data_IF_675765771164
#
_entry.id   IF_675765771164
#
_cell.length_a   1.000
_cell.length_b   1.000
_cell.length_c   1.000
_cell.angle_alpha   90.00
_cell.angle_beta   90.00
_cell.angle_gamma   90.00
#
_symmetry.space_group_name_H-M   'P 1'
#
loop_
_entity.id
_entity.type
_entity.pdbx_description
1 polymer ?
#
# COMPACT_ATOMS: atom_id res chain seq x y z
N UNK A 1 10.80 -8.11 5.67
CA UNK A 1 10.65 -7.51 4.31
C UNK A 1 11.78 -8.04 3.77
N UNK A 2 11.66 -8.00 2.05
CA UNK A 2 12.28 -8.39 1.27
C UNK A 2 13.47 -7.46 0.31
N UNK A 3 14.57 -8.11 -0.03
CA UNK A 3 15.59 -7.08 -0.62
C UNK A 3 16.17 -7.44 -1.62
N UNK A 4 16.44 -6.41 -2.32
CA UNK A 4 17.62 -6.77 -3.94
C UNK A 4 18.00 -5.35 -3.67
N UNK A 5 19.42 -5.68 -3.60
CA UNK A 5 20.67 -4.54 -4.18
C UNK A 5 20.63 -3.31 -2.51
N UNK A 6 20.20 -4.32 -1.62
CA UNK A 6 20.31 -3.26 -0.34
C UNK A 6 18.37 -2.80 -0.09
N UNK A 7 18.04 -2.94 -1.06
CA UNK A 7 16.51 -1.85 -0.92
C UNK A 7 15.34 -2.95 -0.74
N UNK A 8 14.52 -2.49 0.06
CA UNK A 8 13.55 -3.00 0.44
C UNK A 8 12.34 -2.71 -0.93
N UNK A 9 11.93 -3.81 -1.57
CA UNK A 9 10.97 -3.43 -2.56
C UNK A 9 9.70 -4.30 -2.40
N UNK A 10 9.68 -5.45 -1.02
CA UNK A 10 8.23 -5.68 -0.70
C UNK A 10 8.53 -5.72 0.59
N UNK A 11 7.19 -5.31 1.55
CA UNK A 11 6.85 -5.24 3.01
C UNK A 11 5.70 -6.31 2.93
N UNK A 12 5.79 -7.48 3.59
CA UNK A 12 4.95 -8.00 3.94
C UNK A 12 4.29 -8.49 5.39
N UNK A 13 3.13 -7.96 5.42
CA UNK A 13 2.59 -7.88 7.03
C UNK A 13 2.38 -9.54 7.43
N UNK A 14 2.41 -9.33 8.75
CA UNK A 14 2.00 -10.63 9.62
C UNK A 14 1.40 -11.72 9.48
N UNK A 15 1.28 -12.96 9.64
CA UNK A 15 0.41 -13.92 9.00
C UNK A 15 0.18 -13.99 7.28
N UNK A 16 0.68 -13.40 6.82
CA UNK A 16 0.74 -13.20 5.04
C UNK A 16 2.32 -14.31 4.42
N UNK A 17 1.96 -14.68 3.52
CA UNK A 17 3.06 -15.39 2.99
C UNK A 17 2.72 -14.73 1.18
N UNK A 18 3.85 -15.28 0.94
CA UNK A 18 4.38 -14.85 -0.67
C UNK A 18 4.45 -16.23 -1.44
N UNK A 19 4.11 -17.55 -1.74
CA UNK A 19 4.81 -18.67 -2.15
C UNK A 19 5.64 -18.69 -3.70
N UNK A 20 5.63 -18.02 -4.35
CA UNK A 20 6.64 -17.67 -5.62
C UNK A 20 6.14 -16.16 -6.56
N UNK A 21 6.91 -14.96 -6.34
CA UNK A 21 6.12 -14.34 -7.36
C UNK A 21 7.85 -13.51 -7.93
N UNK A 22 7.52 -12.88 -9.38
CA UNK A 22 8.35 -12.52 -9.65
C UNK A 22 8.17 -10.56 -9.81
N UNK A 23 9.00 -10.02 -9.54
CA UNK A 23 8.77 -8.14 -10.07
C UNK A 23 9.35 -8.28 -11.19
N UNK A 24 8.97 -7.46 -12.15
CA UNK A 24 9.47 -6.64 -13.15
C UNK A 24 9.35 -5.60 -13.53
N UNK A 25 10.67 -4.47 -13.39
CA UNK A 25 10.16 -3.29 -13.30
C UNK A 25 11.29 -2.42 -14.01
N UNK A 26 10.82 -1.30 -14.30
CA UNK A 26 11.39 -0.54 -15.53
C UNK A 26 12.21 0.79 -14.55
N UNK A 27 11.26 0.98 -13.54
CA UNK A 27 11.82 1.61 -12.28
C UNK A 27 12.62 1.30 -11.27
N UNK A 28 13.56 1.96 -10.71
CA UNK A 28 14.19 1.85 -9.41
C UNK A 28 13.63 2.85 -8.09
N UNK A 29 12.34 3.11 -8.00
CA UNK A 29 11.74 3.67 -7.15
C UNK A 29 10.28 2.76 -6.46
N UNK A 30 10.57 1.26 -7.02
CA UNK A 30 9.14 0.72 -6.77
C UNK A 30 9.06 0.25 -5.41
N UNK A 31 7.43 0.10 -4.85
CA UNK A 31 7.43 -0.88 -3.94
C UNK A 31 6.17 -1.76 -3.99
N UNK A 32 6.04 -3.04 -3.36
CA UNK A 32 4.81 -3.87 -2.97
C UNK A 32 4.90 -3.92 -1.56
N UNK A 33 3.34 -3.52 -0.92
CA UNK A 33 2.65 -3.54 0.71
C UNK A 33 1.87 -4.58 0.16
N UNK A 34 2.39 -5.65 0.92
CA UNK A 34 1.32 -6.34 1.25
C UNK A 34 0.93 -6.32 2.66
N UNK A 35 -0.50 -6.03 2.53
CA UNK A 35 -1.32 -6.67 4.42
C UNK A 35 -1.02 -7.84 4.88
N UNK A 36 -1.65 -7.63 6.08
CA UNK A 36 -1.74 -9.05 6.95
C UNK A 36 -2.90 -10.54 6.58
N UNK A 37 -2.27 -11.70 7.19
CA UNK A 37 -3.21 -12.39 6.65
C UNK A 37 -3.28 -12.74 5.16
N UNK A 38 -3.05 -12.38 4.52
CA UNK A 38 -2.42 -12.09 2.73
C UNK A 38 -2.19 -13.34 2.28
N UNK A 39 -2.31 -14.12 1.39
CA UNK A 39 -2.22 -15.27 0.67
C UNK A 39 -1.70 -15.41 -0.79
N UNK A 40 -0.60 -14.94 -1.15
CA UNK A 40 -0.10 -14.76 -2.23
C UNK A 40 0.09 -16.53 -3.00
N UNK A 41 -0.11 -16.94 -4.14
CA UNK A 41 -0.13 -18.59 -4.30
C UNK A 41 1.33 -18.60 -5.39
N UNK A 42 1.55 -19.25 -6.32
CA UNK A 42 2.57 -19.39 -7.06
C UNK A 42 2.56 -18.61 -8.02
N UNK A 43 3.59 -18.13 -9.02
CA UNK A 43 3.86 -17.39 -10.15
C UNK A 43 3.08 -15.95 -10.29
N UNK A 44 3.44 -15.64 -9.02
CA UNK A 44 2.40 -13.96 -9.30
C UNK A 44 3.39 -12.70 -9.77
N UNK A 45 2.62 -12.12 -10.76
CA UNK A 45 4.05 -11.21 -11.36
C UNK A 45 3.67 -9.56 -11.02
N UNK A 46 4.51 -9.10 -10.38
CA UNK A 46 4.17 -7.76 -10.01
C UNK A 46 5.12 -7.24 -11.21
N UNK A 47 4.21 -5.87 -12.10
CA UNK A 47 4.85 -5.27 -13.80
C UNK A 47 4.56 -3.71 -12.80
N UNK A 48 5.66 -3.33 -12.70
CA UNK A 48 5.94 -1.94 -11.77
C UNK A 48 7.10 -0.94 -12.65
N UNK A 49 6.46 0.16 -13.60
CA UNK A 49 7.39 1.02 -14.44
C UNK A 49 7.70 0.76 -15.43
N UNK A 50 7.07 -0.65 -15.86
CA UNK A 50 7.63 -1.45 -17.46
C UNK A 50 6.72 -0.30 -18.63
N UNK A 51 5.76 0.98 -18.59
CA UNK A 51 5.48 1.26 -19.84
C UNK A 51 6.41 2.09 -20.22
N UNK A 52 6.91 2.02 -21.82
CA UNK A 52 6.69 3.06 -22.76
C UNK A 52 6.11 4.27 -22.67
N UNK A 53 6.58 5.44 -22.62
CA UNK A 53 6.20 6.55 -22.67
C UNK A 53 5.50 6.43 -24.30
N UNK A 54 3.82 5.97 -24.12
CA UNK A 54 2.93 5.80 -25.33
C UNK A 54 2.39 7.24 -26.04
N UNK A 55 3.03 7.95 -25.43
CA UNK A 55 2.45 9.82 -25.67
C UNK A 55 3.27 10.26 -27.10
N UNK A 56 4.80 9.74 -27.05
CA UNK A 56 5.40 9.77 -28.03
C UNK A 56 5.19 9.35 -29.07
N UNK A 57 5.69 10.06 -30.40
CA UNK A 57 5.63 9.19 -31.86
C UNK A 57 6.06 8.16 -32.30
N UNK A 58 7.20 7.27 -31.38
CA UNK A 58 7.59 6.09 -31.38
C UNK A 58 7.74 5.74 -29.57
N UNK A 59 7.05 4.76 -29.46
CA UNK A 59 7.18 4.24 -27.62
C UNK A 59 9.30 2.95 -27.95
N UNK A 60 9.54 3.47 -29.27
CA UNK A 60 10.68 2.60 -29.15
C UNK A 60 11.76 3.16 -27.99
N UNK A 61 12.73 2.66 -27.24
CA UNK A 61 13.12 3.34 -25.64
C UNK A 61 14.56 3.42 -27.14
N UNK A 62 14.66 4.82 -27.48
CA UNK A 62 16.21 4.91 -28.29
C UNK A 62 16.82 5.16 -27.41
N UNK A 63 16.72 6.15 -26.30
CA UNK A 63 17.96 6.39 -25.10
C UNK A 63 18.53 5.11 -24.91
N UNK A 64 18.05 3.93 -24.70
CA UNK A 64 18.64 3.18 -24.24
C UNK A 64 19.55 1.99 -25.40
N UNK A 65 18.97 2.20 -26.38
CA UNK A 65 20.03 1.27 -27.73
C UNK A 65 20.69 2.20 -28.02
N UNK A 66 20.36 3.84 -28.69
CA UNK A 66 21.58 4.28 -29.19
C UNK A 66 22.51 5.13 -28.38
N UNK A 67 22.36 4.94 -26.89
CA UNK A 67 23.15 5.97 -25.89
C UNK A 67 23.38 7.27 -26.00
N UNK A 68 21.61 7.67 -26.59
CA UNK A 68 21.88 9.01 -26.86
C UNK A 68 21.48 10.05 -25.44
N UNK A 69 21.97 11.02 -25.01
CA UNK A 69 21.73 11.98 -23.44
C UNK A 69 20.43 11.72 -24.01
N UNK A 70 19.40 11.38 -22.71
CA UNK A 70 17.68 11.48 -23.14
C UNK A 70 17.18 11.21 -22.24
N UNK A 71 15.70 12.06 -22.64
CA UNK A 71 14.79 11.53 -20.79
C UNK A 71 14.12 10.34 -21.12
N UNK A 72 14.41 9.37 -19.88
CA UNK A 72 14.13 8.01 -20.12
C UNK A 72 12.79 7.34 -20.55
N UNK A 73 12.64 6.74 -21.22
CA UNK A 73 10.95 6.41 -22.35
C UNK A 73 10.41 6.17 -20.87
N UNK A 74 11.03 5.24 -19.73
CA UNK A 74 10.18 4.63 -18.90
C UNK A 74 9.73 5.68 -17.82
N UNK A 75 8.96 6.92 -18.28
CA UNK A 75 8.10 8.56 -17.80
C UNK A 75 7.93 8.19 -16.82
N UNK A 76 7.24 9.09 -15.66
CA UNK A 76 6.60 9.36 -14.95
C UNK A 76 5.55 9.32 -14.82
N UNK A 77 5.18 10.02 -15.83
CA UNK A 77 3.41 9.80 -16.16
C UNK A 77 2.59 8.88 -16.36
N UNK A 78 3.30 8.10 -17.09
CA UNK A 78 2.50 6.63 -17.72
C UNK A 78 2.77 5.36 -16.64
N UNK A 79 3.79 5.60 -16.17
CA UNK A 79 4.24 4.56 -14.80
C UNK A 79 3.63 4.82 -13.60
N UNK A 80 3.28 3.85 -12.67
CA UNK A 80 3.23 4.16 -11.30
C UNK A 80 4.16 3.11 -10.39
N UNK A 81 4.95 3.75 -9.40
CA UNK A 81 5.79 2.71 -8.80
C UNK A 81 5.52 1.59 -7.66
N UNK A 82 4.02 1.76 -7.38
CA UNK A 82 3.38 1.36 -5.71
C UNK A 82 2.46 0.28 -6.33
N UNK A 83 2.37 -1.22 -5.85
CA UNK A 83 0.98 -1.81 -5.48
C UNK A 83 1.14 -2.39 -4.30
N UNK A 84 -0.78 -1.95 -3.90
CA UNK A 84 -0.88 -2.14 -2.15
C UNK A 84 -1.70 -2.86 -2.66
N UNK A 85 -1.56 -4.25 -1.65
CA UNK A 85 -2.12 -5.00 -1.51
C UNK A 85 -2.90 -4.96 0.16
N UNK A 86 -4.73 -4.92 0.43
CA UNK A 86 -4.94 -5.25 2.22
C UNK A 86 -4.35 -6.28 2.45
N UNK A 87 -5.33 -6.51 3.57
CA UNK A 87 -5.48 -7.59 4.27
C UNK A 87 -6.69 -8.69 4.26
N UNK A 88 -6.23 -10.03 4.61
CA UNK A 88 -6.92 -11.17 4.19
C UNK A 88 -7.38 -11.57 2.55
N UNK A 89 -6.14 -10.81 1.96
CA UNK A 89 -6.75 -10.85 0.19
C UNK A 89 -5.74 -12.78 0.14
N UNK A 90 -6.60 -12.84 -0.99
CA UNK A 90 -5.88 -14.10 -1.80
C UNK A 90 -6.10 -13.77 -3.50
N UNK A 91 -4.35 -14.15 -3.28
CA UNK A 91 -4.47 -14.17 -4.88
C UNK A 91 -3.76 -15.57 -5.51
N UNK A 92 -4.59 -15.65 -6.62
CA UNK A 92 -4.41 -16.97 -7.36
C UNK A 92 -2.95 -17.17 -7.83
N UNK A 93 -3.16 -18.25 -9.07
CA UNK A 93 -1.31 -18.76 -9.33
C UNK A 93 -1.58 -18.15 -10.52
N UNK A 94 -0.39 -17.40 -11.29
CA UNK A 94 -0.30 -17.00 -12.48
C UNK A 94 -0.83 -15.75 -12.63
N UNK A 95 -1.03 -14.83 -11.29
CA UNK A 95 -1.79 -13.71 -11.99
C UNK A 95 -0.79 -12.77 -11.96
N UNK A 96 -1.41 -11.83 -12.89
CA UNK A 96 -0.89 -10.29 -13.09
C UNK A 96 -1.38 -9.46 -12.18
N UNK A 97 -0.37 -8.26 -11.66
CA UNK A 97 -0.76 -7.23 -10.91
C UNK A 97 0.21 -6.09 -11.79
N UNK A 98 -0.75 -4.99 -12.11
CA UNK A 98 0.16 -4.16 -12.81
C UNK A 98 0.26 -2.65 -11.52
N UNK A 99 1.46 -1.80 -11.85
CA UNK A 99 1.95 -1.14 -11.11
C UNK A 99 0.58 0.21 -10.74
N UNK A 100 0.04 0.72 -9.34
CA UNK A 100 -0.49 1.64 -9.44
C UNK A 100 -1.57 1.16 -9.07
N UNK A 101 -2.22 -0.28 -8.77
CA UNK A 101 -2.80 -1.12 -7.95
C UNK A 101 -3.05 -0.71 -6.64
N UNK A 102 -4.16 -0.94 -6.58
CA UNK A 102 -5.01 -0.76 -4.77
C UNK A 102 -5.69 -1.92 -5.17
N UNK A 103 -5.24 -3.36 -3.98
CA UNK A 103 -6.21 -4.48 -3.98
C UNK A 103 -6.75 -4.30 -2.73
N UNK A 104 -7.97 -4.16 -2.26
CA UNK A 104 -9.05 -3.82 -1.03
C UNK A 104 -9.13 -5.33 -0.49
N UNK A 105 -8.92 -4.85 0.96
CA UNK A 105 -9.03 -6.07 2.35
C UNK A 105 -10.16 -6.68 1.90
N UNK A 106 -9.78 -8.11 1.90
CA UNK A 106 -11.22 -9.48 1.98
C UNK A 106 -11.14 -9.46 0.58
N UNK A 107 -10.61 -8.60 -0.51
CA UNK A 107 -10.20 -9.08 -1.80
C UNK A 107 -9.67 -10.85 -2.39
N UNK A 108 -10.53 -11.45 -3.49
CA UNK A 108 -10.26 -12.84 -4.81
C UNK A 108 -9.79 -12.11 -5.75
N UNK A 109 -8.84 -12.89 -5.87
CA UNK A 109 -7.93 -12.55 -7.49
C UNK A 109 -8.03 -14.02 -7.96
N UNK A 110 -8.96 -14.22 -8.95
CA UNK A 110 -8.50 -16.00 -9.01
C UNK A 110 -7.01 -15.85 -9.93
N UNK A 111 -7.05 -17.39 -9.74
CA UNK A 111 -6.10 -17.57 -10.74
C UNK A 111 -5.69 -16.82 -12.33
N UNK A 112 -4.86 -16.54 -12.94
CA UNK A 112 -4.57 -16.59 -14.37
C UNK A 112 -5.36 -14.76 -14.66
N UNK A 113 -5.86 -14.25 -13.65
CA UNK A 113 -6.55 -12.55 -13.73
C UNK A 113 -5.19 -11.82 -14.01
N UNK A 114 -5.46 -10.64 -14.71
CA UNK A 114 -4.60 -9.45 -14.73
C UNK A 114 -5.23 -8.16 -14.24
N UNK A 115 -4.77 -7.61 -13.00
CA UNK A 115 -5.27 -6.62 -12.35
C UNK A 115 -4.54 -5.52 -13.03
N UNK A 116 -5.23 -4.60 -13.44
CA UNK A 116 -4.82 -3.20 -14.16
C UNK A 116 -5.06 -2.27 -13.58
N UNK A 117 -6.58 -2.27 -12.84
CA UNK A 117 -6.76 -1.38 -12.01
C UNK A 117 -7.50 -1.42 -10.33
N UNK A 118 -7.62 -0.90 -9.36
CA UNK A 118 -7.90 -0.98 -8.14
C UNK A 118 -9.29 -1.77 -7.93
N UNK A 119 -9.34 -2.55 -6.69
CA UNK A 119 -9.89 -3.45 -6.52
C UNK A 119 -10.67 -3.32 -5.50
N UNK A 120 -12.20 -3.27 -5.71
CA UNK A 120 -12.96 -2.79 -4.12
C UNK A 120 -12.84 -3.98 -3.13
N UNK A 121 -12.89 -3.53 -1.67
CA UNK A 121 -12.45 -4.54 -0.77
C UNK A 121 -13.08 -5.87 -0.67
N UNK A 122 -13.83 -6.75 -0.73
CA UNK A 122 -14.19 -8.22 -0.45
C UNK A 122 -14.72 -8.47 -2.03
N UNK A 123 -14.36 -7.90 -3.09
CA UNK A 123 -14.57 -8.15 -4.38
C UNK A 123 -14.06 -9.41 -5.43
N UNK A 124 -14.47 -10.18 -5.98
CA UNK A 124 -13.58 -11.02 -6.99
C UNK A 124 -13.18 -10.67 -8.23
N UNK A 125 -12.55 -11.05 -8.75
CA UNK A 125 -11.41 -10.14 -9.91
C UNK A 125 -10.98 -11.60 -10.96
N UNK A 126 -11.72 -11.65 -11.85
CA UNK A 126 -11.55 -13.32 -12.30
C UNK A 126 -10.77 -12.52 -13.90
N UNK A 127 -10.12 -13.69 -14.75
CA UNK A 127 -9.89 -13.26 -16.57
C UNK A 127 -8.56 -12.03 -16.63
N UNK A 128 -8.74 -11.90 -18.27
CA UNK A 128 -7.92 -10.73 -18.45
C UNK A 128 -8.42 -9.61 -20.11
N UNK A 129 -8.58 -8.85 -19.77
CA UNK A 129 -8.19 -8.06 -18.72
C UNK A 129 -9.14 -8.18 -17.36
N UNK A 130 -9.01 -8.21 -15.86
CA UNK A 130 -9.22 -8.66 -14.52
C UNK A 130 -10.68 -7.65 -14.55
N UNK A 131 -12.14 -8.34 -14.51
CA UNK A 131 -13.01 -8.21 -14.05
C UNK A 131 -13.59 -8.02 -12.73
N UNK A 132 -14.48 -7.65 -11.78
CA UNK A 132 -15.34 -7.89 -10.84
C UNK A 132 -16.06 -8.54 -11.49
N UNK A 133 -16.27 -9.84 -10.66
CA UNK A 133 -17.26 -10.70 -11.10
C UNK A 133 -18.37 -11.02 -10.17
N UNK A 134 -17.91 -10.45 -9.05
CA UNK A 134 -18.96 -10.29 -7.89
C UNK A 134 -18.17 -9.70 -6.23
N UNK A 135 -18.79 -9.89 -5.35
CA UNK A 135 -18.11 -9.84 -4.21
C UNK A 135 -18.46 -10.86 -2.97
N UNK A 136 -17.48 -11.36 -2.07
CA UNK A 136 -17.68 -12.34 -1.12
C UNK A 136 -18.70 -12.63 0.14
N UNK A 137 -19.61 -11.36 -0.09
CA UNK A 137 -20.47 -10.96 0.61
C UNK A 137 -21.53 -9.78 0.44
N UNK A 138 -22.64 -9.67 0.96
CA UNK A 138 -23.10 -8.56 1.03
C UNK A 138 -22.77 -7.32 1.47
N UNK A 139 -23.22 -6.32 0.87
CA UNK A 139 -23.09 -4.72 1.16
C UNK A 139 -22.64 -4.63 3.14
N UNK A 140 -23.94 -5.02 3.54
CA UNK A 140 -23.86 -4.74 4.95
C UNK A 140 -22.89 -5.58 5.76
N UNK A 141 -22.55 -7.13 5.28
CA UNK A 141 -21.13 -7.52 6.09
C UNK A 141 -19.91 -6.87 5.43
N UNK A 142 -19.75 -6.72 4.07
CA UNK A 142 -18.75 -5.85 3.98
C UNK A 142 -18.06 -4.64 4.97
N UNK A 143 -19.28 -4.10 5.18
CA UNK A 143 -19.18 -2.47 5.94
C UNK A 143 -19.22 -2.88 7.03
N UNK A 144 -19.75 -4.15 8.02
CA UNK A 144 -18.96 -4.83 9.69
C UNK A 144 -17.96 -5.43 9.59
N UNK A 145 -17.45 -5.81 8.42
CA UNK A 145 -16.03 -6.64 7.92
C UNK A 145 -14.99 -5.84 8.34
N UNK A 146 -14.80 -4.19 7.86
CA UNK A 146 -14.66 -3.55 7.21
C UNK A 146 -14.40 -2.74 8.91
N UNK A 147 -15.59 -2.68 9.51
CA UNK A 147 -15.27 -1.92 10.60
C UNK A 147 -14.84 -2.61 11.59
N UNK A 148 -14.93 -3.79 11.75
CA UNK A 148 -14.18 -4.91 12.88
C UNK A 148 -12.51 -5.14 12.68
N UNK A 149 -12.10 -5.16 11.37
CA UNK A 149 -10.75 -5.23 11.57
C UNK A 149 -10.15 -6.29 12.19
N UNK A 150 -10.78 -7.60 12.13
CA UNK A 150 -9.77 -8.54 12.87
C UNK A 150 -8.32 -9.05 12.70
N UNK A 151 -8.23 -8.89 11.53
CA UNK A 151 -6.60 -8.65 11.12
C UNK A 151 -5.89 -7.72 11.83
N UNK A 152 -6.44 -6.67 12.43
CA UNK A 152 -5.13 -5.58 13.41
C UNK A 152 -5.38 -6.07 15.15
N UNK A 153 -6.18 -6.80 15.15
CA UNK A 153 -6.33 -7.71 16.41
C UNK A 153 -5.08 -7.74 17.32
N UNK A 154 -4.96 -8.36 18.77
CA UNK A 154 -4.01 -8.63 19.57
C UNK A 154 -3.81 -9.90 19.54
N UNK A 155 -2.73 -10.88 18.61
CA UNK A 155 -2.75 -12.76 18.45
C UNK A 155 -3.94 -13.44 19.02
N UNK A 156 -4.00 -13.33 20.73
CA UNK A 156 -4.10 -13.84 21.58
C UNK A 156 -5.78 -13.85 21.45
N UNK A 157 -6.32 -12.67 20.90
CA UNK A 157 -7.87 -12.15 20.74
C UNK A 157 -7.99 -13.03 19.07
N UNK A 158 -7.04 -12.84 18.02
CA UNK A 158 -7.27 -14.26 17.09
C UNK A 158 -7.37 -15.56 17.55
N UNK A 159 -6.50 -16.44 18.25
CA UNK A 159 -6.19 -17.53 18.42
C UNK A 159 -7.68 -17.82 19.36
N UNK A 160 -8.16 -16.76 20.20
CA UNK A 160 -9.11 -16.83 20.92
C UNK A 160 -10.52 -16.92 20.00
N UNK A 161 -10.38 -16.32 19.36
CA UNK A 161 -11.78 -16.22 17.98
C UNK A 161 -11.67 -16.96 16.66
N UNK A 162 -10.40 -17.84 16.71
CA UNK A 162 -10.11 -19.03 15.25
C UNK A 162 -11.18 -19.53 15.25
N UNK A 163 -12.35 -20.16 15.81
CA UNK A 163 -13.36 -20.66 15.10
C UNK A 163 -14.49 -20.03 15.17
N UNK A 164 -14.35 -18.96 15.49
CA UNK A 164 -15.28 -17.85 14.96
C UNK A 164 -15.29 -17.02 13.35
N UNK A 165 -13.92 -17.22 13.10
CA UNK A 165 -13.15 -17.14 11.97
C UNK A 165 -13.79 -17.63 10.96
N UNK A 166 -12.90 -18.87 11.48
CA UNK A 166 -13.38 -20.09 10.37
C UNK A 166 -14.90 -20.24 9.88
N UNK A 167 -15.46 -19.71 10.70
CA UNK A 167 -17.11 -19.86 10.19
C UNK A 167 -17.99 -18.62 9.36
N UNK A 168 -19.15 -18.91 9.65
CA UNK A 168 -20.24 -18.25 8.63
C UNK A 168 -19.92 -16.44 9.00
N UNK A 169 -19.58 -16.16 7.82
CA UNK A 169 -18.78 -14.17 8.21
C UNK A 169 -19.94 -13.50 8.66
N UNK A 170 -21.11 -13.63 8.46
CA UNK A 170 -22.06 -12.85 8.17
C UNK A 170 -22.53 -13.08 10.10
N UNK A 171 -22.37 -14.31 10.46
CA UNK A 171 -22.67 -14.52 12.49
C UNK A 171 -21.76 -14.13 13.12
N UNK A 172 -20.35 -14.23 12.46
CA UNK A 172 -19.04 -13.95 13.04
C UNK A 172 -19.18 -11.59 12.90
N UNK A 173 -19.99 -11.09 12.07
CA UNK A 173 -19.57 -9.63 11.58
C UNK A 173 -21.67 -9.37 12.57
N UNK A 174 -22.30 -10.20 13.24
CA UNK A 174 -23.33 -10.08 13.76
C UNK A 174 -23.10 -10.17 15.64
N UNK A 175 -22.03 -10.98 15.63
CA UNK A 175 -21.19 -11.17 16.92
C UNK A 175 -20.55 -10.12 17.35
N UNK A 176 -19.12 -9.46 16.62
CA UNK A 176 -18.33 -8.21 16.76
C UNK A 176 -19.17 -7.29 15.94
N UNK A 177 -20.33 -6.60 16.63
CA UNK A 177 -20.79 -5.64 16.16
C UNK A 177 -20.10 -4.20 16.92
N UNK A 178 -19.93 -3.38 16.26
CA UNK A 178 -18.96 -1.56 16.43
C UNK A 178 -18.96 -1.42 17.41
N UNK A 179 -20.17 -1.84 18.78
CA UNK A 179 -19.89 -1.31 20.21
C UNK A 179 -18.23 -1.48 20.88
N UNK A 180 -17.98 -2.80 20.29
CA UNK A 180 -16.66 -3.47 20.83
C UNK A 180 -15.10 -3.14 20.53
N UNK A 181 -15.30 -2.07 19.03
CA UNK A 181 -13.98 -2.12 18.61
C UNK A 181 -14.32 -0.90 17.69
N UNK A 182 -14.65 0.01 17.61
CA UNK A 182 -14.49 1.56 17.21
C UNK A 182 -13.43 2.48 18.01
N UNK A 183 -12.31 2.00 17.43
CA UNK A 183 -11.44 4.15 17.84
C UNK A 183 -12.29 4.50 16.72
N UNK A 184 -12.69 5.48 16.98
CA UNK A 184 -13.34 6.49 16.08
C UNK A 184 -12.31 7.21 15.02
N UNK A 185 -12.41 6.75 13.72
CA UNK A 185 -11.43 8.00 13.14
C UNK A 185 -10.99 8.79 13.62
N UNK A 186 -9.71 8.85 14.20
CA UNK A 186 -9.04 9.76 15.09
C UNK A 186 -9.00 10.76 14.10
N UNK A 187 -7.87 11.87 14.27
CA UNK A 187 -8.15 13.53 13.69
C UNK A 187 -7.57 12.98 12.33
N UNK A 188 -6.64 11.74 12.67
CA UNK A 188 -5.63 11.50 11.44
C UNK A 188 -6.54 10.49 10.24
N UNK A 189 -7.06 9.49 10.68
CA UNK A 189 -7.96 9.09 9.37
C UNK A 189 -9.56 10.12 9.21
N UNK A 190 -9.56 10.88 10.13
CA UNK A 190 -11.01 11.91 9.00
C UNK A 190 -10.01 12.92 8.07
N UNK A 191 -8.01 13.40 8.58
CA UNK A 191 -7.37 14.25 7.42
C UNK A 191 -7.29 13.51 6.17
N UNK A 192 -7.36 12.02 6.48
CA UNK A 192 -6.90 10.99 5.12
C UNK A 192 -8.17 11.02 4.07
N UNK A 193 -9.09 10.86 5.15
CA UNK A 193 -10.31 10.82 3.98
C UNK A 193 -10.84 12.34 3.02
N UNK A 194 -10.32 13.08 3.93
CA UNK A 194 -10.69 14.78 3.17
C UNK A 194 -9.24 15.38 1.78
N UNK A 195 -8.39 14.30 2.69
CA UNK A 195 -7.20 14.73 1.51
C UNK A 195 -7.87 13.55 0.29
N UNK A 196 -8.01 12.35 0.25
CA UNK A 196 -8.45 11.31 -1.03
C UNK A 196 -9.57 12.16 -1.99
N UNK A 197 -10.90 12.90 -1.24
CA UNK A 197 -11.80 13.35 -1.11
C UNK A 197 -11.45 14.60 -2.78
N UNK A 198 -10.40 15.19 -2.34
CA UNK A 198 -9.56 16.01 -3.03
C UNK A 198 -8.63 16.16 -3.76
N UNK A 199 -8.45 14.46 -3.99
CA UNK A 199 -7.64 13.87 -5.02
C UNK A 199 -6.59 13.83 -4.95
N UNK A 200 -5.86 13.92 -3.68
CA UNK A 200 -4.27 13.37 -3.06
C UNK A 200 -4.13 11.86 -3.32
N UNK A 201 -3.21 12.08 -4.10
CA UNK A 201 -2.29 11.03 -3.79
C UNK A 201 -1.39 10.40 -2.76
N UNK A 202 -2.00 9.63 -1.69
CA UNK A 202 -1.10 8.90 -0.42
C UNK A 202 -0.42 8.09 -0.21
N UNK A 203 1.09 8.78 0.11
CA UNK A 203 2.06 8.37 0.55
C UNK A 203 2.21 7.64 1.66
N UNK A 204 2.65 6.68 2.29
CA UNK A 204 2.96 6.36 3.87
C UNK A 204 4.75 6.04 3.65
N UNK A 205 4.70 6.20 4.92
CA UNK A 205 6.37 5.97 5.58
C UNK A 205 6.24 5.91 6.98
N UNK A 206 6.14 4.50 7.43
CA UNK A 206 6.94 4.52 8.95
C UNK A 206 8.62 4.48 9.40
N UNK A 207 8.68 5.97 9.84
CA UNK A 207 9.98 5.93 10.15
C UNK A 207 10.89 5.07 11.24
N UNK A 208 11.49 4.17 10.34
CA UNK A 208 12.69 3.14 10.96
C UNK A 208 13.63 3.65 11.83
N UNK A 209 13.47 4.16 12.88
CA UNK A 209 14.31 5.03 14.04
C UNK A 209 14.92 3.65 14.22
N UNK A 210 14.84 2.82 14.41
CA UNK A 210 15.16 1.71 15.72
C UNK A 210 16.18 0.87 14.27
N UNK A 211 15.75 1.17 12.93
CA UNK A 211 16.70 -0.04 12.08
C UNK A 211 18.03 0.39 11.97
N UNK A 212 18.88 -0.21 11.79
CA UNK A 212 20.49 -0.74 11.48
C UNK A 212 20.71 0.19 10.32
N UNK A 213 19.95 -0.09 9.68
CA UNK A 213 19.79 0.45 8.31
C UNK A 213 18.70 1.05 7.90
N UNK A 214 18.55 2.62 8.43
CA UNK A 214 17.00 3.18 8.08
C UNK A 214 17.23 3.79 6.57
N UNK A 215 15.73 3.53 6.28
CA UNK A 215 15.51 3.87 5.31
C UNK A 215 14.81 5.34 5.16
N UNK A 216 14.08 5.66 6.14
CA UNK A 216 13.26 6.73 6.57
C UNK A 216 13.74 7.70 5.71
N UNK A 217 14.67 8.53 5.68
CA UNK A 217 15.36 9.55 5.05
C UNK A 217 15.57 9.40 4.07
N UNK A 218 16.15 8.46 3.43
CA UNK A 218 15.72 7.96 1.85
C UNK A 218 14.60 8.34 1.35
N UNK A 219 13.31 7.89 2.10
CA UNK A 219 11.85 7.59 1.52
C UNK A 219 11.55 9.32 1.26
N UNK A 220 11.81 10.05 2.59
CA UNK A 220 11.32 11.34 2.34
C UNK A 220 12.05 12.03 1.84
N UNK A 221 13.79 11.98 1.24
CA UNK A 221 14.22 13.10 0.37
C UNK A 221 13.70 12.32 -0.94
N UNK A 222 13.69 11.74 -1.23
CA UNK A 222 12.86 11.00 -2.81
C UNK A 222 11.85 11.56 -2.84
N UNK A 223 11.07 11.61 -1.84
CA UNK A 223 9.60 12.15 -2.00
C UNK A 223 9.46 13.68 -2.12
N UNK A 224 10.36 14.36 -1.04
CA UNK A 224 11.14 15.91 -1.56
C UNK A 224 11.17 16.41 -2.74
N UNK A 225 11.84 15.36 -3.63
CA UNK A 225 12.79 15.49 -4.86
C UNK A 225 11.64 15.41 -6.00
N UNK A 226 11.06 13.96 -5.66
CA UNK A 226 10.49 13.39 -6.82
C UNK A 226 8.57 14.96 -6.56
N UNK A 227 7.83 15.42 -6.34
CA UNK A 227 6.42 15.95 -5.85
C UNK A 227 7.00 17.66 -5.76
N UNK A 228 5.77 18.13 -5.95
CA UNK A 228 5.69 19.80 -5.89
C UNK A 228 5.07 19.93 -5.11
N UNK A 229 4.57 21.22 -4.71
CA UNK A 229 3.50 21.73 -4.21
C UNK A 229 2.15 21.92 -5.17
N UNK A 230 2.15 21.76 -6.29
CA UNK A 230 1.28 21.84 -7.29
C UNK A 230 0.91 20.55 -7.77
N UNK A 231 1.21 19.74 -7.22
CA UNK A 231 0.56 18.23 -7.18
C UNK A 231 0.04 17.62 -6.29
N UNK A 232 -1.34 17.34 -6.56
CA UNK A 232 -2.21 17.07 -5.16
C UNK A 232 -1.76 15.48 -4.29
N UNK A 233 -0.47 15.51 -3.78
CA UNK A 233 -0.27 14.54 -3.05
C UNK A 233 0.87 14.66 -2.07
N UNK A 234 0.51 13.59 -1.08
CA UNK A 234 1.20 13.49 0.27
C UNK A 234 1.84 12.43 1.36
N UNK A 235 2.86 12.88 1.97
CA UNK A 235 3.76 11.75 2.42
C UNK A 235 3.20 11.98 3.89
N UNK A 236 2.25 10.84 4.74
CA UNK A 236 2.00 10.58 5.79
C UNK A 236 3.76 10.17 6.45
N UNK A 237 4.25 10.60 7.53
CA UNK A 237 5.22 9.82 8.43
C UNK A 237 4.74 10.03 9.68
N UNK A 238 4.46 8.45 9.73
CA UNK A 238 4.59 8.19 11.35
C UNK A 238 6.17 7.92 12.02
N UNK A 239 5.64 8.39 13.17
CA UNK A 239 7.03 8.46 14.16
C UNK A 239 6.76 7.60 15.44
N UNK A 240 7.92 7.20 16.03
CA UNK A 240 7.53 6.68 17.37
C UNK A 240 7.01 7.66 18.70
N UNK A 241 5.97 7.86 19.48
CA UNK A 241 5.58 9.02 20.22
C UNK A 241 6.70 9.16 20.99
N UNK A 242 7.61 8.27 21.75
CA UNK A 242 8.56 8.27 22.95
C UNK A 242 9.79 8.17 22.05
N UNK A 243 11.24 8.19 22.46
CA UNK A 243 12.12 8.05 22.33
C UNK A 243 12.44 8.84 20.84
N UNK A 244 14.14 8.59 20.34
CA UNK A 244 14.38 9.36 18.93
C UNK A 244 14.35 10.99 18.83
N UNK A 245 14.44 11.71 20.19
CA UNK A 245 14.89 12.89 19.75
C UNK A 245 15.60 13.59 18.34
N UNK A 246 16.67 12.66 18.58
CA UNK A 246 17.82 13.31 17.67
C UNK A 246 17.36 13.04 15.92
N UNK A 247 16.76 11.79 15.62
CA UNK A 247 16.19 11.50 14.80
C UNK A 247 14.93 12.54 14.56
N UNK A 248 14.37 12.49 15.22
CA UNK A 248 12.60 13.77 15.59
C UNK A 248 13.48 14.97 14.81
N UNK A 249 14.70 15.51 15.62
CA UNK A 249 15.42 16.57 15.35
C UNK A 249 15.93 16.84 13.57
N UNK A 250 16.27 15.30 13.26
CA UNK A 250 16.91 15.73 11.71
C UNK A 250 15.75 15.26 11.00
N UNK A 251 14.73 14.65 11.01
CA UNK A 251 13.30 14.83 10.34
C UNK A 251 12.51 16.27 10.13
N UNK A 252 12.57 17.04 11.14
CA UNK A 252 12.19 18.43 11.14
C UNK A 252 13.45 19.57 10.10
N UNK A 253 14.54 18.98 10.85
CA UNK A 253 15.68 20.26 9.71
C UNK A 253 15.34 20.03 8.51
N UNK A 254 15.80 18.30 8.02
CA UNK A 254 15.31 18.15 6.71
C UNK A 254 13.96 19.12 5.80
N UNK A 255 12.81 18.99 6.51
CA UNK A 255 11.47 19.54 6.02
C UNK A 255 11.65 21.02 6.59
N UNK A 256 12.37 21.53 7.16
CA UNK A 256 12.54 22.85 7.43
C UNK A 256 13.20 23.87 5.95
N UNK A 257 14.32 22.68 5.45
CA UNK A 257 15.42 23.41 3.96
C UNK A 257 14.56 23.35 3.09
N UNK A 258 13.06 22.54 2.50
CA UNK A 258 12.53 22.85 1.27
C UNK A 258 11.93 23.97 1.55
N UNK A 259 12.57 24.73 0.27
CA UNK A 259 11.63 26.09 -0.18
C UNK A 259 9.79 25.94 -0.12
N UNK A 260 9.65 26.87 -0.67
CA UNK A 260 7.69 27.26 -0.77
C UNK A 260 6.79 26.55 -1.48
N UNK A 261 7.67 25.83 -2.60
CA UNK A 261 7.26 24.80 -3.94
C UNK A 261 7.13 23.26 -3.21
N UNK A 262 7.69 23.25 -1.60
CA UNK A 262 7.63 21.66 -1.27
C UNK A 262 6.20 21.02 -1.45
N UNK A 263 6.34 19.77 -1.30
CA UNK A 263 5.11 18.43 -1.16
C UNK A 263 4.51 18.85 -0.01
N UNK A 264 3.45 18.47 0.32
CA UNK A 264 2.41 18.28 1.18
C UNK A 264 3.49 16.96 1.83
N UNK A 265 3.55 17.61 3.48
CA UNK A 265 4.53 15.90 3.89
C UNK A 265 3.55 16.40 6.24
N UNK A 266 3.20 15.02 6.25
CA UNK A 266 2.55 15.22 7.62
C UNK A 266 2.99 14.31 8.76
N UNK A 267 3.08 14.57 9.61
CA UNK A 267 3.87 14.30 10.73
C UNK A 267 2.59 13.46 11.50
N UNK A 268 3.20 12.49 12.56
CA UNK A 268 2.43 11.79 12.81
C UNK A 268 2.60 10.94 14.41
N UNK A 269 2.41 10.86 15.64
CA UNK A 269 2.89 10.21 16.49
C UNK A 269 1.95 9.51 17.21
N UNK A 270 2.64 7.82 17.36
CA UNK A 270 1.77 6.56 17.45
C UNK A 270 2.46 6.29 18.92
N UNK A 271 1.79 5.89 20.00
CA UNK A 271 1.69 5.53 21.18
C UNK A 271 2.63 3.98 21.33
N UNK A 272 2.75 2.77 20.48
CA UNK A 272 3.29 1.80 20.11
C UNK A 272 3.99 1.62 18.93
N UNK A 273 4.92 1.37 19.05
CA UNK A 273 5.60 0.82 17.58
C UNK A 273 5.17 -0.15 17.12
N UNK A 274 3.65 -0.08 16.76
CA UNK A 274 2.83 -1.20 15.90
C UNK A 274 1.57 -0.16 15.48
N UNK A 275 1.70 0.02 13.94
CA UNK A 275 1.12 -0.23 13.14
C UNK A 275 -0.63 0.40 13.09
N UNK A 276 -0.96 1.07 14.23
CA UNK A 276 -2.56 1.83 14.05
C UNK A 276 -2.76 2.44 13.23
N UNK A 277 -2.11 3.22 12.27
CA UNK A 277 -2.43 3.89 11.16
C UNK A 277 -2.94 3.20 10.15
N UNK A 278 -2.41 1.75 9.77
CA UNK A 278 -2.91 0.88 8.84
C UNK A 278 -4.71 0.32 9.16
N UNK A 279 -5.32 1.00 10.32
CA UNK A 279 -6.54 1.01 10.20
C UNK A 279 -7.37 1.77 9.97
N UNK A 280 -6.97 2.66 9.04
CA UNK A 280 -7.09 4.26 9.10
C UNK A 280 -7.75 3.88 7.98
N UNK A 281 -6.39 3.19 6.73
CA UNK A 281 -6.24 3.62 5.49
C UNK A 281 -6.85 2.33 4.77
N UNK A 282 -8.02 1.15 5.18
CA UNK A 282 -8.77 -0.02 4.76
C UNK A 282 -10.37 0.99 4.80
N UNK A 283 -10.79 1.98 5.15
CA UNK A 283 -12.09 2.71 5.27
C UNK A 283 -11.80 4.28 4.06
N UNK A 284 -12.67 3.70 3.00
CA UNK A 284 -12.97 4.90 2.15
C UNK A 284 -11.94 4.47 0.99
#
# INVERSE_FOLDING_TARGET
MLHQDGRVFMTVGAGSYVADGIIEHGSQRLHVLVGRYTSLTGHVLFEIGMNHDYHRTAAYPFEEFFYTDGISNHAFHVNHNQIIIGHDVKIGEDVIILGGVHIGSGAIVHSGAVVAKDVPPYAIVEGNPGQITGYRYDEKTIKRLLNIQWWNWPEEKIQACEQSLQNNAKAFAEQFSAADNVAQPDEIGQALASLRERGYAIYYLVADFTAHESIWRKVLLDYLSAYTADRPSVLLVEIPKEGFSTERQELLSLLSMCHADAPLVQIYTSENSSFHMLEMADFL
#
